data_IF_785136936876
#
_entry.id   IF_785136936876
#
_cell.length_a   1.000
_cell.length_b   1.000
_cell.length_c   1.000
_cell.angle_alpha   90.00
_cell.angle_beta   90.00
_cell.angle_gamma   90.00
#
_symmetry.space_group_name_H-M   'P 1'
#
loop_
_entity.id
_entity.type
_entity.pdbx_description
1 polymer ?
#
# COMPACT_ATOMS: atom_id res chain seq x y z
N UNK A 1 -10.08 -14.71 -17.84
CA UNK A 1 -9.03 -15.36 -17.06
C UNK A 1 -9.17 -15.03 -15.84
N UNK A 2 -9.76 -16.08 -15.03
CA UNK A 2 -10.15 -15.41 -13.32
C UNK A 2 -8.92 -15.73 -12.56
N UNK A 3 -8.37 -14.41 -11.94
CA UNK A 3 -7.14 -14.53 -10.61
C UNK A 3 -7.95 -15.62 -9.70
N UNK A 4 -7.52 -16.64 -9.21
CA UNK A 4 -8.06 -17.41 -7.71
C UNK A 4 -7.57 -16.42 -6.62
N UNK A 5 -8.19 -16.25 -6.01
CA UNK A 5 -7.85 -15.23 -4.27
C UNK A 5 -7.82 -16.71 -3.72
N UNK A 6 -6.82 -17.50 -3.09
CA UNK A 6 -7.09 -18.33 -1.74
C UNK A 6 -6.94 -17.23 -0.21
N UNK A 7 -8.09 -17.83 0.23
CA UNK A 7 -8.49 -17.12 1.61
C UNK A 7 -8.33 -18.19 2.28
N UNK A 8 -7.24 -17.81 3.21
CA UNK A 8 -6.92 -18.84 4.21
C UNK A 8 -7.87 -18.15 5.51
N UNK A 9 -8.00 -19.59 6.22
CA UNK A 9 -9.01 -19.34 7.49
C UNK A 9 -8.10 -19.68 8.70
N UNK A 10 -7.65 -18.62 9.73
CA UNK A 10 -7.14 -18.88 10.93
C UNK A 10 -8.31 -19.80 11.72
N UNK A 11 -7.51 -21.15 11.58
CA UNK A 11 -8.56 -22.30 12.47
C UNK A 11 -8.19 -22.09 13.81
N UNK A 12 -9.84 -21.90 14.25
CA UNK A 12 -9.44 -21.41 16.04
C UNK A 12 -9.78 -23.07 16.59
N UNK A 13 -8.62 -23.82 17.57
CA UNK A 13 -8.78 -24.26 18.72
C UNK A 13 -7.33 -25.09 18.78
N UNK A 14 -6.76 -24.81 19.56
CA UNK A 14 -5.69 -25.89 20.77
C UNK A 14 -5.13 -25.04 21.75
N UNK A 15 -5.04 -25.46 23.05
CA UNK A 15 -4.89 -24.99 24.06
C UNK A 15 -3.76 -24.37 24.24
N UNK A 16 -3.49 -23.23 24.91
CA UNK A 16 -2.06 -22.62 26.32
C UNK A 16 -1.02 -23.40 25.57
N UNK A 17 -0.12 -22.77 24.78
CA UNK A 17 1.66 -22.84 24.80
C UNK A 17 1.93 -22.30 23.38
N UNK A 18 1.61 -21.00 22.94
CA UNK A 18 2.21 -20.31 21.90
C UNK A 18 2.63 -18.62 22.32
N UNK A 19 3.09 -18.10 23.15
CA UNK A 19 3.50 -16.82 22.89
C UNK A 19 4.91 -16.01 22.03
N UNK A 20 5.67 -17.50 21.67
CA UNK A 20 6.23 -17.05 20.72
C UNK A 20 6.28 -17.25 19.15
N UNK A 21 5.16 -17.94 18.55
CA UNK A 21 4.86 -18.27 17.57
C UNK A 21 3.67 -17.34 16.53
N UNK A 22 3.35 -16.24 17.03
CA UNK A 22 2.64 -15.29 16.32
C UNK A 22 3.40 -14.28 15.65
N UNK A 23 4.41 -14.03 16.07
CA UNK A 23 5.31 -13.06 15.53
C UNK A 23 6.47 -13.60 14.22
N UNK A 24 5.68 -14.90 13.84
CA UNK A 24 6.85 -15.87 12.26
C UNK A 24 5.88 -15.76 10.91
N UNK A 25 4.78 -15.09 11.11
CA UNK A 25 4.98 -14.39 9.78
C UNK A 25 6.30 -13.69 9.15
N UNK A 26 7.26 -14.87 9.22
CA UNK A 26 8.43 -14.20 8.91
C UNK A 26 8.72 -13.69 7.96
N UNK A 27 9.51 -12.45 7.80
CA UNK A 27 9.71 -11.30 6.96
C UNK A 27 9.93 -12.45 5.78
N UNK A 28 11.11 -13.31 6.19
CA UNK A 28 11.29 -14.47 5.42
C UNK A 28 10.80 -15.17 4.62
N UNK A 29 9.67 -15.81 5.08
CA UNK A 29 8.71 -16.63 4.28
C UNK A 29 7.58 -15.66 3.49
N UNK A 30 7.34 -14.52 3.58
CA UNK A 30 6.29 -13.65 2.57
C UNK A 30 7.67 -12.99 1.65
N UNK A 31 8.80 -12.78 1.99
CA UNK A 31 9.80 -12.27 1.14
C UNK A 31 10.42 -13.51 -0.05
N UNK A 32 10.20 -14.59 0.33
CA UNK A 32 10.92 -15.76 -0.17
C UNK A 32 9.32 -16.12 -1.56
N UNK A 33 8.14 -16.24 -0.87
CA UNK A 33 7.04 -16.37 -1.68
C UNK A 33 6.96 -15.64 -2.91
N UNK A 34 7.37 -14.14 -2.30
CA UNK A 34 7.75 -13.23 -3.25
C UNK A 34 8.31 -12.87 -4.67
N UNK A 35 9.72 -13.70 -4.01
CA UNK A 35 10.80 -13.71 -5.00
C UNK A 35 10.61 -14.81 -5.85
N UNK A 36 10.01 -15.84 -5.92
CA UNK A 36 9.84 -16.92 -6.46
C UNK A 36 8.49 -16.77 -7.38
N UNK A 37 7.87 -15.95 -7.34
CA UNK A 37 6.91 -15.05 -8.17
C UNK A 37 6.80 -14.52 -9.28
N UNK A 38 7.03 -15.16 -10.23
CA UNK A 38 7.10 -14.59 -11.76
C UNK A 38 5.91 -13.46 -12.14
N UNK A 39 4.76 -13.42 -11.34
CA UNK A 39 3.94 -12.15 -11.77
C UNK A 39 3.44 -11.21 -10.70
N UNK A 40 3.19 -10.25 -11.13
CA UNK A 40 2.88 -9.01 -9.81
C UNK A 40 1.93 -9.34 -9.27
N UNK A 41 1.96 -9.48 -8.14
CA UNK A 41 1.80 -9.89 -6.83
C UNK A 41 1.23 -8.77 -5.61
N UNK A 42 -0.30 -8.65 -5.67
CA UNK A 42 -0.59 -7.96 -4.29
C UNK A 42 -1.28 -9.09 -3.24
N UNK A 43 0.02 -8.30 -1.71
CA UNK A 43 -0.65 -8.51 -0.51
C UNK A 43 -1.35 -7.81 0.35
N UNK A 44 -2.39 -8.01 0.53
CA UNK A 44 -3.46 -7.79 1.14
C UNK A 44 -3.44 -8.14 2.67
N UNK A 45 -3.23 -7.12 3.91
CA UNK A 45 -3.15 -6.92 4.50
C UNK A 45 -4.24 -6.43 5.57
N UNK A 46 -4.89 -7.60 6.02
CA UNK A 46 -6.69 -6.71 6.37
C UNK A 46 -6.59 -6.68 7.91
N UNK A 47 -7.08 -5.39 8.51
CA UNK A 47 -7.23 -4.62 9.42
C UNK A 47 -8.86 -4.52 9.68
N UNK A 48 -9.41 -5.24 9.27
CA UNK A 48 -11.08 -5.30 9.58
C UNK A 48 -11.68 -3.83 8.28
N UNK A 49 -11.22 -4.25 7.34
CA UNK A 49 -11.81 -3.02 6.34
C UNK A 49 -13.42 -3.48 5.67
N UNK A 50 -14.00 -2.68 6.54
CA UNK A 50 -15.56 -2.74 5.79
C UNK A 50 -15.70 -1.57 4.72
N UNK A 51 -15.30 -0.06 4.74
CA UNK A 51 -15.89 1.05 3.76
C UNK A 51 -14.44 1.30 2.96
N UNK A 52 -13.84 1.67 1.74
CA UNK A 52 -12.99 2.20 1.31
C UNK A 52 -13.44 4.14 0.90
N UNK A 53 -13.19 4.78 1.86
CA UNK A 53 -13.85 5.98 2.30
C UNK A 53 -12.90 7.20 1.85
N UNK A 54 -11.53 7.12 2.26
CA UNK A 54 -10.05 7.28 2.78
C UNK A 54 -8.75 6.29 2.17
N UNK A 55 -8.51 6.80 1.12
CA UNK A 55 -7.15 5.78 0.63
C UNK A 55 -5.78 6.83 0.98
N UNK A 56 -4.76 6.27 1.64
CA UNK A 56 -3.60 6.99 1.62
C UNK A 56 -2.27 6.26 1.05
N UNK A 57 -1.92 7.05 0.21
CA UNK A 57 -0.88 6.15 -0.85
C UNK A 57 0.46 7.08 -0.63
N UNK A 58 1.75 6.05 0.21
CA UNK A 58 3.13 7.02 0.08
C UNK A 58 3.68 6.39 -0.62
N UNK A 59 4.63 7.46 -1.44
CA UNK A 59 5.54 6.87 -2.36
C UNK A 59 7.25 7.09 -1.79
N UNK A 60 7.87 6.42 -1.27
CA UNK A 60 8.86 6.28 -0.67
C UNK A 60 10.13 5.19 -1.07
N UNK A 61 9.78 5.12 -2.72
CA UNK A 61 10.70 4.18 -3.41
C UNK A 61 10.45 4.85 -5.04
N UNK A 62 11.33 5.04 -5.57
CA UNK A 62 11.43 5.20 -7.17
C UNK A 62 10.68 3.82 -8.32
N UNK A 63 11.23 2.93 -7.30
CA UNK A 63 11.20 1.70 -8.14
C UNK A 63 9.71 1.14 -7.96
N UNK A 64 9.02 1.74 -6.93
CA UNK A 64 7.85 1.62 -6.99
C UNK A 64 6.89 2.30 -7.69
N UNK A 65 6.94 3.05 -8.85
CA UNK A 65 6.72 3.97 -9.86
C UNK A 65 5.47 3.13 -10.49
N UNK A 66 5.99 1.99 -10.57
CA UNK A 66 4.78 1.40 -11.30
C UNK A 66 2.98 1.09 -10.56
N UNK A 67 3.04 0.98 -9.12
CA UNK A 67 2.06 1.39 -8.81
C UNK A 67 0.78 2.61 -9.42
N UNK A 68 1.65 3.83 -9.96
CA UNK A 68 0.82 4.30 -10.13
C UNK A 68 -0.45 4.27 -11.32
N UNK A 69 -0.66 3.20 -11.91
CA UNK A 69 -1.34 2.77 -12.77
C UNK A 69 -2.51 2.41 -12.50
N UNK A 70 -2.06 1.19 -10.79
CA UNK A 70 -3.60 0.92 -9.92
C UNK A 70 -3.94 1.81 -9.58
N UNK A 71 -3.40 3.29 -8.96
CA UNK A 71 -3.52 4.32 -8.42
C UNK A 71 -4.76 5.03 -9.63
N UNK A 72 -4.33 5.24 -10.80
CA UNK A 72 -5.44 5.58 -11.50
C UNK A 72 -6.32 4.40 -11.91
N UNK A 73 -6.36 3.39 -11.67
CA UNK A 73 -7.97 2.62 -12.17
C UNK A 73 -8.74 3.26 -10.67
N UNK A 74 -8.15 3.06 -9.42
CA UNK A 74 -8.98 3.30 -8.15
C UNK A 74 -9.53 4.45 -8.10
N UNK A 75 -8.71 5.67 -8.76
CA UNK A 75 -9.19 7.54 -9.01
C UNK A 75 -10.09 7.04 -9.47
N UNK A 76 -10.23 6.13 -10.96
CA UNK A 76 -10.93 5.94 -11.97
C UNK A 76 -12.34 5.28 -11.76
N UNK A 77 -12.61 4.07 -10.63
CA UNK A 77 -13.67 3.32 -10.37
C UNK A 77 -14.10 3.56 -8.91
N UNK A 78 -13.52 4.49 -7.92
CA UNK A 78 -14.16 4.35 -7.14
C UNK A 78 -14.33 6.15 -6.62
N UNK A 79 -15.62 6.30 -5.58
CA UNK A 79 -15.55 7.94 -5.02
C UNK A 79 -14.85 7.92 -3.85
N UNK A 80 -13.71 7.51 -3.61
CA UNK A 80 -12.86 7.90 -2.24
C UNK A 80 -12.11 8.74 -2.79
N UNK A 81 -11.63 9.93 -1.46
CA UNK A 81 -10.75 10.03 -1.28
C UNK A 81 -9.58 10.03 -1.17
N UNK A 82 -8.56 9.87 -2.18
CA UNK A 82 -7.01 9.36 -2.32
C UNK A 82 -6.17 10.28 -2.08
N UNK A 83 -5.51 10.27 -1.18
CA UNK A 83 -4.43 11.24 -0.40
C UNK A 83 -2.95 10.62 -0.90
N UNK A 84 -2.17 11.07 -2.22
CA UNK A 84 -0.75 10.65 -2.41
C UNK A 84 0.25 11.67 -1.59
N UNK A 85 1.31 10.84 -1.00
CA UNK A 85 2.38 11.56 -0.05
C UNK A 85 4.19 10.60 -0.54
N UNK A 86 4.24 11.99 -1.60
CA UNK A 86 5.22 12.25 -2.49
C UNK A 86 6.32 11.99 -1.50
N UNK A 87 7.28 11.64 -0.50
CA UNK A 87 8.15 11.54 0.11
C UNK A 87 9.57 11.81 -0.71
N UNK A 88 10.01 11.29 -1.79
CA UNK A 88 10.95 11.42 -2.90
C UNK A 88 11.00 12.17 -3.98
N UNK A 89 9.75 13.09 -3.94
CA UNK A 89 9.43 14.22 -4.78
C UNK A 89 9.36 13.27 -6.12
N UNK A 90 9.02 12.23 -6.68
CA UNK A 90 9.58 11.77 -7.95
C UNK A 90 8.08 12.15 -8.67
N UNK A 91 7.26 12.45 -8.06
CA UNK A 91 5.96 12.81 -8.91
C UNK A 91 6.41 14.60 -9.84
N UNK A 92 6.68 15.38 -9.08
CA UNK A 92 7.62 16.66 -9.53
C UNK A 92 8.57 16.64 -10.38
N UNK A 93 9.48 15.70 -9.75
CA UNK A 93 10.96 16.04 -11.07
C UNK A 93 10.77 15.18 -12.59
N UNK A 94 9.73 14.01 -12.71
CA UNK A 94 9.52 13.37 -13.93
C UNK A 94 7.83 13.78 -14.39
N UNK A 95 8.59 14.88 -15.84
CA UNK A 95 7.55 15.16 -16.63
C UNK A 95 6.18 14.89 -16.85
N UNK A 96 6.55 13.45 -17.08
CA UNK A 96 5.35 12.88 -17.47
C UNK A 96 4.65 12.00 -16.72
N UNK A 97 5.07 11.22 -15.27
CA UNK A 97 4.31 11.36 -14.25
C UNK A 97 3.70 12.38 -13.63
N UNK A 98 4.38 13.99 -13.76
CA UNK A 98 3.46 15.18 -12.95
C UNK A 98 2.35 15.26 -14.08
N UNK A 99 1.99 14.89 -15.40
CA UNK A 99 1.45 14.99 -15.85
C UNK A 99 0.23 14.36 -16.18
N UNK A 100 0.70 12.71 -15.64
CA UNK A 100 -0.21 11.60 -15.64
C UNK A 100 -0.86 11.95 -14.00
N UNK A 101 0.05 12.64 -13.14
CA UNK A 101 -0.70 12.52 -11.94
C UNK A 101 -2.03 13.69 -11.82
N UNK A 102 -1.94 14.93 -12.91
CA UNK A 102 -2.64 15.87 -13.15
C UNK A 102 -4.01 15.08 -13.91
N UNK A 103 -3.97 14.29 -15.17
CA UNK A 103 -4.63 13.79 -15.55
C UNK A 103 -5.81 13.09 -14.71
N UNK A 104 -4.97 12.06 -13.30
CA UNK A 104 -5.59 11.31 -12.75
C UNK A 104 -6.23 12.31 -12.50
N UNK A 105 -5.63 13.53 -11.47
CA UNK A 105 -7.15 14.18 -10.66
C UNK A 105 -8.09 14.72 -11.31
N UNK A 106 -8.11 14.98 -12.55
CA UNK A 106 -8.94 15.45 -13.20
C UNK A 106 -10.37 14.55 -13.97
N UNK A 107 -9.64 13.47 -14.31
CA UNK A 107 -10.58 11.93 -14.08
C UNK A 107 -11.30 11.29 -13.09
N UNK A 108 -10.95 11.72 -11.65
CA UNK A 108 -10.99 10.99 -10.62
C UNK A 108 -12.63 10.48 -10.66
N UNK A 109 -12.86 9.78 -10.21
CA UNK A 109 -14.42 9.71 -9.62
C UNK A 109 -14.67 10.62 -8.22
N UNK A 110 -13.85 10.26 -7.45
CA UNK A 110 -13.60 10.68 -6.41
C UNK A 110 -12.40 11.87 -6.60
N UNK A 111 -12.14 12.40 -5.05
CA UNK A 111 -11.21 13.18 -4.36
C UNK A 111 -9.71 12.66 -5.01
N UNK A 112 -8.86 13.47 -5.63
CA UNK A 112 -7.41 12.93 -6.10
C UNK A 112 -6.85 14.26 -5.26
N UNK A 113 -5.60 14.37 -4.56
CA UNK A 113 -4.91 14.98 -3.84
C UNK A 113 -3.08 14.56 -3.11
N UNK A 114 -2.40 15.49 -3.42
CA UNK A 114 -1.63 15.69 -2.75
C UNK A 114 -1.12 15.90 -0.91
N UNK A 115 -0.75 15.07 -0.36
CA UNK A 115 -0.55 15.64 0.51
C UNK A 115 0.24 16.72 0.95
N UNK A 116 -0.01 17.64 2.08
CA UNK A 116 -0.02 18.77 2.03
C UNK A 116 1.74 18.76 3.13
N UNK A 117 2.80 18.94 2.79
CA UNK A 117 4.34 18.53 2.87
C UNK A 117 4.42 19.66 4.42
N UNK A 118 3.84 20.57 4.84
CA UNK A 118 3.71 21.30 6.24
C UNK A 118 3.30 20.74 7.29
N UNK A 119 2.34 19.39 6.92
CA UNK A 119 1.89 18.67 8.21
C UNK A 119 2.63 17.32 8.22
N UNK A 120 2.92 17.20 9.49
CA UNK A 120 3.47 15.99 10.14
C UNK A 120 1.96 14.63 9.37
N UNK A 121 2.48 13.64 9.30
CA UNK A 121 2.21 12.37 8.98
C UNK A 121 1.78 11.84 10.36
N UNK A 122 0.75 11.74 11.09
CA UNK A 122 1.27 11.00 12.68
C UNK A 122 0.11 10.12 12.74
N UNK A 123 -0.09 9.00 13.55
CA UNK A 123 -0.94 8.28 14.07
C UNK A 123 -2.41 8.53 13.90
N UNK A 124 -2.79 9.90 14.33
CA UNK A 124 -3.94 9.95 14.51
C UNK A 124 -4.66 10.45 12.67
N UNK A 125 -3.72 11.03 12.13
CA UNK A 125 -3.89 10.83 10.54
C UNK A 125 -4.44 9.39 10.08
N UNK A 126 -3.14 8.75 10.37
CA UNK A 126 -3.41 7.48 9.66
C UNK A 126 -4.33 6.36 9.97
N UNK A 127 -4.79 6.90 11.19
CA UNK A 127 -6.57 6.33 11.91
C UNK A 127 -7.43 6.73 11.45
N UNK A 128 -7.66 7.88 10.76
CA UNK A 128 -8.28 8.23 9.60
C UNK A 128 -8.68 7.33 8.24
N UNK A 129 -7.60 6.94 7.56
CA UNK A 129 -7.49 6.15 6.89
C UNK A 129 -8.08 4.58 6.55
N UNK A 130 -8.94 4.46 5.74
CA UNK A 130 -9.49 2.98 5.42
C UNK A 130 -8.77 2.25 4.45
N UNK A 131 -8.06 2.69 3.70
CA UNK A 131 -6.40 1.23 3.09
C UNK A 131 -5.53 2.56 2.83
N UNK A 132 -4.53 1.73 3.28
CA UNK A 132 -3.20 2.36 2.66
C UNK A 132 -2.62 1.32 1.35
N UNK A 133 -2.51 1.78 0.42
CA UNK A 133 -1.44 1.54 -1.08
C UNK A 133 -0.58 1.50 -1.06
N UNK A 134 0.96 0.82 -1.38
CA UNK A 134 2.38 0.97 -1.48
C UNK A 134 2.67 0.04 -2.33
N UNK A 135 3.81 0.37 -3.01
CA UNK A 135 4.99 -0.42 -3.75
C UNK A 135 5.70 -1.32 -2.49
N UNK A 136 6.29 -2.30 -2.61
CA UNK A 136 6.99 -3.22 -2.07
C UNK A 136 8.06 -2.50 -1.29
N UNK A 137 8.96 -1.98 -2.47
CA UNK A 137 10.50 -1.57 -1.84
C UNK A 137 9.90 0.17 -0.72
N UNK A 138 8.90 0.39 -0.88
CA UNK A 138 8.43 1.81 -0.06
C UNK A 138 7.77 0.77 1.54
N UNK A 139 7.19 -0.08 0.95
CA UNK A 139 6.82 -1.20 2.61
C UNK A 139 8.03 -1.61 3.55
N UNK A 140 8.91 -2.07 2.70
CA UNK A 140 10.24 -2.49 3.26
C UNK A 140 11.09 -1.25 4.18
N UNK A 141 10.78 -0.42 3.49
CA UNK A 141 11.77 1.48 3.88
C UNK A 141 11.00 2.08 5.28
N UNK A 142 9.53 1.56 4.77
CA UNK A 142 9.03 2.12 5.75
C UNK A 142 8.54 1.16 7.09
N UNK A 143 8.61 0.46 7.15
CA UNK A 143 9.05 -0.88 8.11
C UNK A 143 10.23 -0.70 8.98
N UNK A 144 11.47 -0.59 8.10
CA UNK A 144 12.71 -0.23 8.71
C UNK A 144 13.22 1.05 9.18
N UNK A 145 11.89 2.17 9.35
CA UNK A 145 12.12 3.28 9.48
C UNK A 145 12.23 3.42 11.05
N UNK A 146 12.58 4.44 11.81
CA UNK A 146 11.73 4.95 12.75
C UNK A 146 10.84 6.15 12.85
N UNK A 147 9.88 5.61 11.98
CA UNK A 147 8.50 6.45 11.84
C UNK A 147 7.26 5.80 12.60
N UNK A 148 7.29 6.90 13.33
CA UNK A 148 6.52 6.40 14.63
C UNK A 148 5.23 5.63 14.15
N UNK A 149 4.11 5.56 13.12
CA UNK A 149 3.40 5.15 12.81
C UNK A 149 3.29 3.95 11.80
N UNK A 150 4.41 3.77 11.41
CA UNK A 150 4.79 2.18 10.67
C UNK A 150 3.86 1.35 11.09
N UNK A 151 3.42 0.69 12.57
CA UNK A 151 3.04 -0.22 12.97
C UNK A 151 1.63 0.26 13.29
N UNK A 152 0.86 1.46 12.85
CA UNK A 152 -0.49 1.58 13.36
C UNK A 152 -1.18 1.59 11.55
N UNK A 153 -0.44 0.93 10.93
CA UNK A 153 -1.01 1.08 9.76
C UNK A 153 -2.39 0.51 9.45
N UNK A 154 -3.47 1.24 9.01
CA UNK A 154 -4.92 0.51 8.12
C UNK A 154 -4.81 -0.72 7.37
N UNK A 155 -5.97 -1.00 6.63
CA UNK A 155 -6.05 -2.11 5.81
C UNK A 155 -5.06 -1.94 4.78
N UNK A 156 -4.06 -3.09 4.60
CA UNK A 156 -2.65 -2.26 3.56
C UNK A 156 -2.55 -2.95 2.38
N UNK A 157 -2.47 -2.95 1.18
CA UNK A 157 -2.73 -3.14 -0.03
C UNK A 157 -0.67 -2.60 -0.32
N UNK A 158 0.00 -3.64 -0.74
CA UNK A 158 1.67 -3.75 -0.98
C UNK A 158 1.42 -4.45 -2.25
N UNK A 159 2.02 -3.77 -2.85
CA UNK A 159 1.82 -4.23 -4.61
C UNK A 159 3.45 -4.46 -4.93
N UNK A 160 3.76 -5.86 -5.57
CA UNK A 160 5.01 -5.57 -6.34
C UNK A 160 5.12 -6.06 -7.85
N UNK A 161 5.75 -5.12 -7.97
CA UNK A 161 5.96 -5.70 -9.74
C UNK A 161 6.89 -6.24 -9.88
N UNK A 162 6.96 -7.86 -11.14
CA UNK A 162 7.62 -8.42 -11.42
C UNK A 162 8.90 -7.01 -12.25
N UNK A 163 9.94 -7.53 -11.56
CA UNK A 163 11.64 -6.94 -12.53
C UNK A 163 11.35 -8.07 -13.72
N UNK A 164 11.97 -7.53 -14.86
CA UNK A 164 12.31 -7.62 -16.01
C UNK A 164 14.03 -8.27 -15.69
N UNK A 165 14.11 -9.72 -16.24
CA UNK A 165 15.45 -9.05 -16.57
C UNK A 165 16.02 -8.71 -17.73
#
# INVERSE_FOLDING_TARGET
>A
MWCSYQKFAANQGVSQDTDDTLDTISHKGVTSLLERNEKTTGIFIDHGLDTIDNVFIPILDKVDIHIFDYIKRLAEKTTAKITLWDAIGVIDSVPDLKKAFYLMQKNATGSVCMWDNSKKIDYDYIKQQDLVVMGFEGWTKLISSAITWSHSLRSTLIIRKKLHD
#
